data_IF_626504431429
#
_entry.id   IF_626504431429
#
_cell.length_a   1.000
_cell.length_b   1.000
_cell.length_c   1.000
_cell.angle_alpha   90.00
_cell.angle_beta   90.00
_cell.angle_gamma   90.00
#
_symmetry.space_group_name_H-M   'P 1'
#
loop_
_entity.id
_entity.type
_entity.pdbx_description
1 polymer ?
#
# COMPACT_ATOMS: atom_id res chain seq x y z
N UNK A 1 6.63 81.03 -28.07
CA UNK A 1 6.99 81.91 -28.39
C UNK A 1 8.26 82.70 -28.42
N UNK A 2 8.86 82.96 -29.68
CA UNK A 2 9.39 83.43 -29.58
C UNK A 2 10.03 85.18 -29.87
N UNK A 3 11.06 86.02 -29.83
CA UNK A 3 10.49 86.95 -30.04
C UNK A 3 10.71 87.53 -31.24
N UNK A 4 10.42 88.83 -31.57
CA UNK A 4 9.60 89.26 -32.89
C UNK A 4 10.57 89.09 -33.82
N UNK A 5 11.26 88.55 -34.12
CA UNK A 5 12.39 88.20 -35.21
C UNK A 5 12.34 88.57 -36.93
N UNK A 6 10.72 88.15 -37.07
CA UNK A 6 10.33 87.92 -38.22
C UNK A 6 9.85 89.20 -38.66
N UNK A 7 9.72 90.43 -37.88
CA UNK A 7 9.25 91.83 -38.55
C UNK A 7 10.12 92.84 -38.81
N UNK A 8 10.36 92.84 -39.58
CA UNK A 8 11.78 94.33 -39.59
C UNK A 8 11.14 95.49 -38.83
N UNK A 9 12.48 96.07 -38.59
CA UNK A 9 12.62 97.57 -37.75
C UNK A 9 12.10 97.25 -36.19
N UNK A 10 11.94 96.35 -35.87
CA UNK A 10 11.84 96.49 -34.18
C UNK A 10 12.46 96.40 -33.33
N UNK A 11 13.40 97.24 -33.48
CA UNK A 11 14.47 97.67 -32.75
C UNK A 11 15.14 96.21 -31.56
N UNK A 12 14.91 94.80 -31.66
CA UNK A 12 15.55 93.73 -30.85
C UNK A 12 17.59 93.70 -31.10
N UNK A 13 18.08 93.55 -30.11
CA UNK A 13 19.40 93.61 -29.76
C UNK A 13 19.49 92.18 -29.42
N UNK A 14 20.14 91.05 -29.90
CA UNK A 14 20.43 89.69 -29.52
C UNK A 14 19.04 89.10 -29.44
N UNK A 15 17.80 89.26 -29.69
CA UNK A 15 16.24 88.65 -30.04
C UNK A 15 15.79 88.78 -28.40
N UNK A 16 16.48 89.90 -27.73
CA UNK A 16 15.54 91.15 -26.33
C UNK A 16 14.78 92.47 -26.60
N UNK A 17 14.58 92.53 -25.86
CA UNK A 17 13.91 94.11 -25.90
C UNK A 17 14.66 94.87 -25.19
N UNK A 18 14.77 96.25 -25.89
CA UNK A 18 16.01 97.07 -25.43
C UNK A 18 15.08 98.41 -25.50
N UNK A 19 15.65 99.00 -24.28
CA UNK A 19 15.22 100.88 -24.28
C UNK A 19 15.74 101.44 -25.25
N UNK A 20 15.10 102.72 -26.14
CA UNK A 20 15.81 103.81 -26.30
C UNK A 20 16.89 104.36 -25.84
N UNK A 21 17.78 104.19 -26.97
CA UNK A 21 19.11 105.16 -26.20
C UNK A 21 19.66 106.58 -27.33
N UNK A 22 19.01 107.32 -26.55
CA UNK A 22 19.34 108.62 -27.46
C UNK A 22 20.49 109.12 -27.36
N UNK A 23 21.63 108.78 -26.65
CA UNK A 23 23.11 109.08 -26.81
C UNK A 23 23.94 108.16 -28.07
N UNK A 24 23.66 106.79 -28.23
CA UNK A 24 24.26 105.89 -29.06
C UNK A 24 23.21 106.26 -29.99
N UNK A 25 22.13 106.73 -30.50
CA UNK A 25 21.19 106.38 -31.68
C UNK A 25 20.75 105.46 -31.46
N UNK A 26 20.57 104.29 -30.38
CA UNK A 26 20.15 103.18 -30.43
C UNK A 26 18.50 102.93 -30.32
N UNK A 27 17.29 102.87 -31.13
CA UNK A 27 15.94 102.76 -31.28
C UNK A 27 15.85 101.62 -30.29
N UNK A 28 14.50 101.93 -29.64
CA UNK A 28 13.88 101.24 -28.54
C UNK A 28 12.88 100.52 -29.48
N UNK A 29 13.15 99.06 -28.94
CA UNK A 29 12.38 98.28 -29.29
C UNK A 29 10.58 98.04 -29.01
N UNK A 30 9.83 98.09 -30.18
CA UNK A 30 9.20 98.39 -30.63
C UNK A 30 8.14 96.97 -30.12
N UNK A 31 6.90 96.78 -29.44
CA UNK A 31 6.60 95.52 -29.23
C UNK A 31 5.05 95.70 -30.37
N UNK A 32 5.53 95.00 -30.93
CA UNK A 32 4.47 94.60 -32.20
C UNK A 32 3.18 94.05 -31.44
N UNK A 33 1.76 94.70 -32.25
CA UNK A 33 0.49 93.72 -31.87
C UNK A 33 0.43 92.67 -32.05
N UNK A 34 0.60 92.04 -32.98
CA UNK A 34 1.13 90.12 -33.18
C UNK A 34 1.20 89.43 -32.08
N UNK A 35 2.90 90.28 -31.32
CA UNK A 35 3.70 89.86 -30.09
C UNK A 35 2.32 89.80 -28.83
N UNK A 36 1.96 90.92 -28.49
CA UNK A 36 1.33 91.07 -27.76
C UNK A 36 -0.50 89.97 -27.46
N UNK A 37 -1.02 89.88 -28.80
CA UNK A 37 -1.98 89.23 -28.85
C UNK A 37 -1.90 87.99 -28.70
N UNK A 38 -0.45 87.39 -29.20
CA UNK A 38 -0.17 86.20 -29.29
C UNK A 38 0.42 85.59 -27.42
N UNK A 39 0.73 86.18 -26.63
CA UNK A 39 1.05 86.03 -25.71
C UNK A 39 -0.49 86.18 -24.73
N UNK A 40 -1.11 87.15 -24.98
CA UNK A 40 -2.46 87.17 -24.19
C UNK A 40 -3.18 85.33 -24.78
N UNK A 41 -3.08 85.37 -26.01
CA UNK A 41 -3.90 84.17 -26.61
C UNK A 41 -3.42 82.67 -25.76
N UNK A 42 -1.85 82.41 -26.04
CA UNK A 42 -1.56 81.86 -24.67
C UNK A 42 -2.00 81.74 -23.24
N UNK A 43 -2.08 82.72 -22.98
CA UNK A 43 -2.79 82.81 -21.52
C UNK A 43 -4.05 82.72 -21.83
N UNK A 44 -5.02 82.79 -22.35
CA UNK A 44 -6.39 82.33 -22.72
C UNK A 44 -6.33 81.32 -23.22
N UNK A 45 -5.45 80.60 -23.38
CA UNK A 45 -5.95 79.15 -23.93
C UNK A 45 -5.34 77.74 -22.68
N UNK A 46 -4.24 78.69 -21.77
CA UNK A 46 -4.19 77.60 -20.90
C UNK A 46 -5.28 77.73 -19.75
N UNK A 47 -6.03 79.05 -19.60
CA UNK A 47 -8.01 79.49 -18.83
C UNK A 47 -8.60 78.68 -19.26
N UNK A 48 -8.96 78.77 -20.68
CA UNK A 48 -9.83 77.59 -21.65
C UNK A 48 -9.81 76.38 -21.40
N UNK A 49 -8.38 75.51 -21.49
CA UNK A 49 -8.08 73.99 -20.97
C UNK A 49 -8.66 73.68 -19.51
N UNK A 50 -8.76 74.92 -18.80
CA UNK A 50 -9.78 74.50 -17.37
C UNK A 50 -11.41 75.44 -17.25
N UNK A 51 -11.32 75.81 -18.48
CA UNK A 51 -13.16 76.41 -18.77
C UNK A 51 -13.13 77.24 -17.65
N UNK A 52 -12.21 78.07 -17.65
CA UNK A 52 -12.37 79.66 -17.22
C UNK A 52 -12.28 80.72 -18.31
N UNK A 53 -13.45 81.61 -18.20
CA UNK A 53 -13.63 82.57 -19.12
C UNK A 53 -12.84 83.90 -18.52
N UNK A 54 -11.45 84.40 -19.34
CA UNK A 54 -11.17 85.63 -18.60
C UNK A 54 -11.92 86.83 -18.57
N UNK A 55 -12.08 87.66 -17.15
CA UNK A 55 -12.51 88.31 -16.67
C UNK A 55 -11.48 89.17 -16.61
N UNK A 56 -11.51 91.04 -17.15
CA UNK A 56 -11.10 91.89 -17.17
C UNK A 56 -10.93 92.72 -15.79
N UNK A 57 -11.89 91.93 -15.22
CA UNK A 57 -11.32 93.08 -13.56
C UNK A 57 -10.90 91.92 -12.53
N UNK A 58 -10.26 91.29 -12.88
CA UNK A 58 -9.37 89.94 -12.03
C UNK A 58 -8.23 89.79 -12.67
N UNK A 59 -7.59 90.01 -11.90
CA UNK A 59 -5.59 89.97 -11.86
C UNK A 59 -5.01 88.56 -11.73
N UNK A 60 -6.13 87.76 -10.97
CA UNK A 60 -5.00 86.80 -10.60
C UNK A 60 -5.88 84.92 -10.93
N UNK A 61 -6.45 85.10 -12.17
CA UNK A 61 -7.30 83.99 -13.14
C UNK A 61 -5.96 83.15 -13.38
N UNK A 62 -5.25 83.57 -13.90
CA UNK A 62 -3.79 82.83 -14.21
C UNK A 62 -3.14 81.84 -12.83
N UNK A 63 -3.15 82.02 -12.03
CA UNK A 63 -2.58 81.36 -10.90
C UNK A 63 -3.23 80.94 -9.87
N UNK A 64 -4.92 81.18 -10.41
CA UNK A 64 -6.24 80.30 -9.97
C UNK A 64 -6.01 78.89 -10.96
N UNK A 65 -6.11 79.12 -12.10
CA UNK A 65 -6.17 77.85 -13.12
C UNK A 65 -4.74 77.32 -12.54
N UNK A 66 -3.47 77.59 -12.62
CA UNK A 66 -2.57 76.92 -12.73
C UNK A 66 -2.52 76.35 -11.06
N UNK A 67 -2.74 77.02 -10.06
CA UNK A 67 -2.43 76.46 -8.64
C UNK A 67 -3.52 75.78 -8.42
N UNK A 68 -4.79 75.19 -9.02
CA UNK A 68 -5.58 74.34 -9.12
C UNK A 68 -5.30 73.17 -8.48
N UNK A 69 -6.21 72.94 -7.13
CA UNK A 69 -6.02 71.33 -6.76
C UNK A 69 -6.87 70.19 -7.54
N UNK A 70 -6.43 69.38 -7.61
CA UNK A 70 -6.77 67.95 -8.60
C UNK A 70 -8.21 68.02 -7.51
N UNK A 71 -9.63 67.24 -7.84
CA UNK A 71 -10.33 66.92 -7.88
C UNK A 71 -11.21 65.34 -8.68
N UNK A 72 -12.01 65.12 -7.98
CA UNK A 72 -12.46 63.63 -8.77
C UNK A 72 -12.63 63.57 -10.22
N UNK A 73 -13.16 64.95 -10.53
CA UNK A 73 -14.04 65.43 -12.18
C UNK A 73 -12.84 66.13 -12.54
N UNK A 74 -12.02 66.50 -12.01
CA UNK A 74 -10.39 67.77 -13.03
C UNK A 74 -9.63 67.79 -12.58
N UNK A 75 -8.34 67.15 -13.75
CA UNK A 75 -6.94 67.02 -13.34
C UNK A 75 -6.54 68.75 -12.28
N UNK A 76 -5.65 68.31 -11.70
CA UNK A 76 -5.02 69.98 -10.77
C UNK A 76 -3.39 69.40 -10.12
N UNK A 77 -3.37 70.34 -9.29
CA UNK A 77 -2.50 69.91 -8.48
C UNK A 77 -2.55 69.07 -7.23
N UNK A 78 -1.76 68.00 -6.97
CA UNK A 78 -2.01 66.77 -5.59
C UNK A 78 -0.85 67.28 -4.39
N UNK A 79 -0.78 67.24 -3.88
CA UNK A 79 0.00 66.96 -2.47
C UNK A 79 0.30 65.63 -2.23
N UNK A 80 1.38 65.16 -2.08
CA UNK A 80 1.59 63.92 -1.08
C UNK A 80 1.75 63.64 0.02
N UNK A 81 0.69 62.27 0.52
CA UNK A 81 0.38 62.44 1.77
C UNK A 81 1.71 62.39 2.32
N UNK A 82 1.87 62.62 3.88
CA UNK A 82 3.08 61.86 4.45
C UNK A 82 2.30 60.32 5.60
N UNK A 83 3.26 60.32 6.47
CA UNK A 83 2.52 58.75 6.77
C UNK A 83 1.74 58.31 7.92
N UNK A 84 1.54 59.62 8.83
CA UNK A 84 0.35 59.51 9.47
C UNK A 84 -1.09 59.47 8.77
N UNK A 85 -1.17 60.35 7.60
CA UNK A 85 -2.11 60.63 6.99
C UNK A 85 -2.10 59.62 6.05
N UNK A 86 -1.54 58.75 5.91
CA UNK A 86 -1.62 57.82 4.89
C UNK A 86 -2.19 56.65 6.03
N UNK A 87 -1.77 56.70 7.24
CA UNK A 87 -2.35 55.33 8.04
C UNK A 87 -3.67 55.74 8.81
N UNK A 88 -4.10 56.88 8.32
CA UNK A 88 -5.35 57.55 8.92
C UNK A 88 -6.25 57.04 8.13
N UNK A 89 -6.00 57.43 6.65
CA UNK A 89 -6.92 56.99 5.26
C UNK A 89 -8.05 57.37 4.96
N UNK A 90 -8.20 58.53 5.88
CA UNK A 90 -9.19 59.69 5.66
C UNK A 90 -9.08 60.53 5.26
N UNK A 91 -8.07 60.78 4.44
CA UNK A 91 -7.63 62.35 2.99
C UNK A 91 -8.06 61.78 1.87
N UNK A 92 -9.07 62.14 1.27
CA UNK A 92 -9.25 61.93 -0.05
C UNK A 92 -8.45 63.38 -0.87
N UNK A 93 -7.95 64.10 -0.56
CA UNK A 93 -7.45 65.29 -1.73
C UNK A 93 -5.83 65.42 -1.56
N UNK A 94 -4.79 64.19 -1.17
CA UNK A 94 -3.68 63.60 -1.33
C UNK A 94 -3.49 62.60 -1.81
N UNK A 95 -2.19 62.26 -2.71
CA UNK A 95 -1.58 61.57 -3.16
C UNK A 95 -0.34 60.52 -3.03
N UNK A 96 -1.06 58.89 -2.73
CA UNK A 96 0.33 58.05 -1.91
C UNK A 96 1.73 57.77 -2.62
N UNK A 97 2.94 57.65 -2.21
CA UNK A 97 3.61 57.34 -3.07
C UNK A 97 4.02 55.85 -2.67
N UNK A 98 4.47 55.50 -3.88
CA UNK A 98 4.72 53.64 -3.81
C UNK A 98 5.64 53.37 -2.19
N UNK A 99 6.48 54.00 -1.70
CA UNK A 99 6.98 54.18 -0.34
C UNK A 99 6.21 53.91 0.65
N UNK A 100 5.53 55.10 0.63
CA UNK A 100 3.90 54.96 1.60
C UNK A 100 2.92 53.67 1.54
N UNK A 101 2.46 53.16 0.15
CA UNK A 101 2.07 52.17 0.17
C UNK A 101 2.91 50.88 0.54
N UNK A 102 3.69 50.72 0.36
CA UNK A 102 5.03 49.75 1.11
C UNK A 102 4.74 49.51 2.25
N UNK A 103 5.09 50.76 3.39
CA UNK A 103 5.14 50.77 4.41
C UNK A 103 3.62 50.44 5.26
N UNK A 104 2.35 51.04 4.59
CA UNK A 104 0.99 50.66 4.93
C UNK A 104 0.73 49.01 4.51
N UNK A 105 0.96 48.74 3.37
CA UNK A 105 1.16 46.91 3.12
C UNK A 105 1.95 46.33 4.11
N UNK A 106 2.97 46.48 4.37
CA UNK A 106 4.01 45.90 5.08
C UNK A 106 3.48 46.07 6.91
N UNK A 107 2.69 46.97 7.22
CA UNK A 107 1.96 46.81 8.26
C UNK A 107 0.39 46.01 8.47
N UNK A 108 0.05 45.29 7.23
CA UNK A 108 -1.14 44.74 7.32
C UNK A 108 -0.68 43.70 7.70
N UNK A 109 -0.75 43.27 9.31
CA UNK A 109 -0.51 42.10 9.55
C UNK A 109 -0.89 41.04 9.05
N UNK A 110 -0.16 39.76 8.83
CA UNK A 110 -0.78 38.13 8.18
C UNK A 110 -1.78 37.97 9.36
N UNK A 111 -2.98 38.01 8.99
CA UNK A 111 -4.23 38.71 9.31
C UNK A 111 -4.38 38.58 10.71
N UNK A 112 -3.66 39.44 11.78
CA UNK A 112 -3.22 38.71 13.56
C UNK A 112 -4.83 39.04 14.12
N UNK A 113 -5.03 38.30 14.74
CA UNK A 113 -4.10 37.21 15.23
C UNK A 113 -4.19 35.97 14.75
N UNK A 114 -3.06 36.12 13.83
CA UNK A 114 -2.48 35.36 12.34
C UNK A 114 -3.83 34.27 12.29
N UNK A 115 -4.82 34.17 11.13
CA UNK A 115 -6.12 33.20 11.89
C UNK A 115 -5.34 32.26 12.66
N UNK A 116 -5.76 32.02 13.67
CA UNK A 116 -4.76 31.40 14.98
C UNK A 116 -4.88 30.19 14.73
N UNK A 117 -3.84 29.44 14.23
CA UNK A 117 -3.75 27.99 14.52
C UNK A 117 -5.22 27.21 14.11
N UNK A 118 -5.72 26.78 12.96
CA UNK A 118 -6.60 26.06 13.63
C UNK A 118 -6.67 24.54 14.44
N UNK A 119 -7.79 24.68 14.92
CA UNK A 119 -7.37 23.42 16.33
C UNK A 119 -9.14 22.69 15.63
N UNK A 120 -8.97 21.42 16.64
CA UNK A 120 -10.15 21.00 16.31
C UNK A 120 -11.59 21.61 17.11
N UNK A 121 -11.61 22.74 17.37
CA UNK A 121 -12.75 23.92 17.93
C UNK A 121 -12.58 25.29 17.36
N UNK A 122 -11.56 25.69 16.80
CA UNK A 122 -11.38 26.91 15.65
C UNK A 122 -11.20 26.93 14.70
N UNK A 123 -11.74 27.62 13.59
CA UNK A 123 -10.88 27.62 12.75
C UNK A 123 -10.19 28.59 12.24
N UNK A 124 -9.04 28.48 11.60
CA UNK A 124 -7.46 28.70 11.21
C UNK A 124 -6.88 28.53 9.94
N UNK A 125 -5.72 29.05 10.05
CA UNK A 125 -5.19 28.53 9.00
C UNK A 125 -4.44 27.77 9.30
N UNK A 126 -3.75 26.98 8.76
CA UNK A 126 -3.04 25.27 8.14
C UNK A 126 -2.00 25.09 7.68
N UNK A 127 -0.75 24.86 8.10
CA UNK A 127 0.75 24.68 7.39
C UNK A 127 0.72 22.99 6.71
N UNK A 128 0.94 22.79 5.61
CA UNK A 128 1.14 21.68 4.76
C UNK A 128 2.56 20.91 6.11
N UNK A 129 1.97 19.59 6.15
CA UNK A 129 3.03 18.43 6.87
C UNK A 129 4.16 18.58 5.90
N UNK A 130 5.58 18.30 6.15
CA UNK A 130 6.84 17.58 5.02
C UNK A 130 6.17 16.28 5.54
N UNK A 131 6.92 15.39 4.63
CA UNK A 131 7.12 13.64 4.65
C UNK A 131 7.53 13.22 6.06
N UNK A 132 9.15 14.10 6.89
CA UNK A 132 9.19 13.76 7.79
C UNK A 132 8.07 13.75 8.81
N UNK A 133 7.65 15.00 9.06
CA UNK A 133 6.67 15.50 10.05
C UNK A 133 5.28 13.93 9.93
N UNK A 134 4.78 13.57 8.61
CA UNK A 134 3.98 13.08 8.67
C UNK A 134 3.94 11.68 8.97
N UNK A 135 5.56 11.28 8.48
CA UNK A 135 5.99 9.82 9.20
C UNK A 135 5.50 9.81 10.93
N UNK A 136 6.54 10.91 11.09
CA UNK A 136 6.45 11.16 12.70
C UNK A 136 4.93 10.97 13.70
N UNK A 137 3.50 11.91 12.81
CA UNK A 137 2.72 11.50 13.12
C UNK A 137 2.01 11.87 14.79
N UNK A 138 2.70 13.49 15.18
CA UNK A 138 2.81 13.74 15.98
C UNK A 138 2.34 14.59 16.03
N UNK A 139 2.36 15.47 14.92
CA UNK A 139 1.74 17.06 14.91
C UNK A 139 0.53 17.37 14.53
N UNK A 140 -0.54 17.70 15.38
CA UNK A 140 -1.87 17.77 15.49
C UNK A 140 -2.05 18.81 14.45
N UNK A 141 -1.28 20.02 14.38
CA UNK A 141 -1.70 21.32 13.46
C UNK A 141 -1.21 21.21 12.27
N UNK A 142 -0.71 20.32 11.70
CA UNK A 142 -0.63 20.68 9.96
C UNK A 142 -1.36 19.40 9.55
N UNK A 143 -1.97 19.42 7.79
CA UNK A 143 -2.33 19.32 6.99
C UNK A 143 -1.44 17.92 6.23
N UNK A 144 -1.98 16.91 6.16
CA UNK A 144 -1.35 15.66 5.04
C UNK A 144 -1.94 15.93 3.73
N UNK A 145 -0.94 15.64 2.32
CA UNK A 145 -1.23 16.39 1.70
C UNK A 145 -1.90 14.66 0.79
N UNK A 146 -2.60 14.25 -0.18
CA UNK A 146 -2.83 12.88 -0.55
C UNK A 146 -1.60 12.38 -1.57
N UNK A 147 -0.77 13.24 -1.78
CA UNK A 147 0.43 12.06 -2.32
C UNK A 147 0.91 11.90 -0.85
N UNK A 148 0.98 12.43 0.42
CA UNK A 148 1.68 12.28 2.02
C UNK A 148 1.43 11.12 1.93
N UNK A 149 -0.23 11.03 2.10
CA UNK A 149 -1.45 9.94 2.97
C UNK A 149 -1.00 9.03 1.94
N UNK A 150 -1.12 8.80 0.89
CA UNK A 150 -0.60 7.94 -0.27
C UNK A 150 0.73 6.86 0.05
N UNK A 151 2.15 7.78 0.52
CA UNK A 151 3.10 7.50 0.33
C UNK A 151 3.15 7.01 2.05
N UNK A 152 2.73 7.82 2.94
CA UNK A 152 2.60 6.36 4.53
C UNK A 152 1.81 5.64 4.58
N UNK A 153 0.47 5.47 3.78
CA UNK A 153 -0.26 4.41 3.41
C UNK A 153 -0.18 3.38 3.00
N UNK A 154 1.14 4.06 1.92
CA UNK A 154 1.32 2.50 1.31
C UNK A 154 2.31 1.43 2.34
N UNK A 155 3.47 2.30 2.94
CA UNK A 155 4.36 1.81 3.89
C UNK A 155 3.41 0.94 5.05
N UNK A 156 2.19 0.71 5.19
CA UNK A 156 1.25 0.06 5.94
C UNK A 156 1.45 -1.43 5.15
N UNK A 157 1.75 -1.55 4.02
CA UNK A 157 1.62 -3.10 3.38
C UNK A 157 3.07 -3.57 4.24
N UNK A 158 3.40 -4.43 5.33
CA UNK A 158 4.48 -4.50 5.64
C UNK A 158 4.84 -5.25 4.70
N UNK A 159 6.13 -4.86 4.20
CA UNK A 159 7.41 -5.98 3.46
C UNK A 159 8.12 -6.39 4.40
N UNK A 160 7.20 -7.89 4.07
CA UNK A 160 7.75 -8.83 5.76
C UNK A 160 9.53 -9.17 6.34
N UNK A 161 9.99 -8.30 5.45
CA UNK A 161 11.69 -7.82 5.98
C UNK A 161 11.51 -6.71 7.48
N UNK A 162 10.57 -5.54 7.16
CA UNK A 162 10.99 -4.92 8.72
C UNK A 162 9.89 -4.75 9.84
N UNK A 163 8.93 -5.57 9.78
CA UNK A 163 8.28 -5.96 11.07
C UNK A 163 9.41 -5.55 12.44
N UNK A 164 9.21 -4.75 13.27
CA UNK A 164 9.84 -4.65 14.18
C UNK A 164 9.57 -5.90 15.29
N UNK A 165 9.99 -6.42 16.69
CA UNK A 165 9.72 -7.64 16.86
C UNK A 165 8.51 -7.69 17.35
N UNK A 166 7.48 -8.78 16.89
CA UNK A 166 6.33 -8.37 17.31
C UNK A 166 6.27 -9.28 18.75
N UNK A 167 6.46 -8.75 19.35
CA UNK A 167 6.11 -9.08 21.07
C UNK A 167 5.31 -9.92 21.38
N UNK A 168 4.42 -10.33 21.31
CA UNK A 168 2.93 -10.88 21.37
C UNK A 168 3.47 -11.93 22.75
N UNK A 169 2.58 -11.89 24.17
CA UNK A 169 2.45 -12.79 24.85
C UNK A 169 0.81 -13.60 24.73
N UNK A 170 1.28 -13.46 23.32
CA UNK A 170 -0.63 -14.46 23.41
C UNK A 170 -0.20 -15.26 21.72
N UNK A 171 -1.07 -16.23 21.12
CA UNK A 171 -0.74 -16.50 20.27
C UNK A 171 -0.67 -15.76 18.51
N UNK A 172 -0.14 -15.12 17.83
CA UNK A 172 0.14 -14.48 16.89
C UNK A 172 -0.52 -15.15 15.50
N UNK A 173 -1.74 -15.35 14.84
CA UNK A 173 -1.91 -15.98 13.77
C UNK A 173 -1.61 -15.11 12.55
N UNK A 174 -0.60 -15.51 11.61
CA UNK A 174 0.11 -15.22 10.13
C UNK A 174 -1.02 -15.63 9.97
N UNK A 175 -1.83 -14.92 8.79
CA UNK A 175 -2.62 -15.76 7.69
C UNK A 175 -1.91 -14.93 6.16
N UNK A 176 -0.84 -16.14 5.76
CA UNK A 176 -0.42 -15.87 4.50
C UNK A 176 -1.46 -15.99 3.56
N UNK A 177 -1.25 -15.53 2.62
CA UNK A 177 -2.74 -15.85 1.63
C UNK A 177 -1.49 -15.24 0.19
N UNK A 178 -1.59 -16.58 -0.78
CA UNK A 178 -1.44 -16.22 -2.41
C UNK A 178 -2.15 -15.83 -3.18
N UNK A 179 -1.56 -15.57 -4.00
CA UNK A 179 -2.41 -14.96 -5.12
C UNK A 179 -3.50 -16.88 -5.78
N UNK A 180 -2.72 -17.49 -5.60
CA UNK A 180 -2.99 -18.89 -6.36
C UNK A 180 -3.76 -19.76 -5.59
N UNK A 181 -3.98 -18.92 -4.14
CA UNK A 181 -4.50 -20.41 -3.37
C UNK A 181 -4.10 -20.66 -1.81
N UNK A 182 -4.91 -20.85 -1.26
CA UNK A 182 -4.49 -21.01 0.36
C UNK A 182 -3.11 -21.68 0.55
N UNK A 183 -2.50 -21.05 1.80
CA UNK A 183 -1.47 -21.99 2.31
C UNK A 183 -2.19 -21.86 3.63
N UNK A 184 -1.95 -22.74 4.42
CA UNK A 184 -2.77 -22.94 5.59
C UNK A 184 -1.31 -22.60 7.07
N UNK A 185 -1.90 -21.54 7.60
CA UNK A 185 -1.16 -21.05 8.87
C UNK A 185 -0.17 -21.59 9.48
N UNK A 186 1.24 -21.01 9.52
CA UNK A 186 2.31 -20.84 10.35
C UNK A 186 1.93 -20.56 12.18
N UNK A 187 1.93 -21.45 12.57
CA UNK A 187 1.67 -21.54 14.45
C UNK A 187 3.31 -21.10 15.03
N UNK A 188 3.76 -20.42 15.41
CA UNK A 188 4.67 -20.14 16.01
C UNK A 188 4.51 -20.59 17.50
N UNK A 189 5.04 -21.31 18.17
CA UNK A 189 5.02 -21.17 19.99
C UNK A 189 6.30 -20.71 20.17
N UNK A 190 6.14 -19.76 21.47
CA UNK A 190 7.40 -19.27 21.90
C UNK A 190 8.54 -20.00 22.48
N UNK A 191 9.69 -19.02 22.60
CA UNK A 191 11.06 -19.13 22.90
C UNK A 191 12.28 -20.39 22.83
N UNK A 192 12.17 -21.22 21.94
CA UNK A 192 13.29 -22.13 21.32
C UNK A 192 13.13 -21.94 19.40
N UNK A 193 13.99 -21.06 19.09
CA UNK A 193 13.61 -21.37 17.48
C UNK A 193 14.17 -22.17 16.45
N UNK A 194 13.58 -23.58 17.36
CA UNK A 194 13.85 -24.99 16.42
C UNK A 194 12.76 -25.72 16.07
N UNK A 195 11.78 -25.31 16.83
CA UNK A 195 10.24 -25.52 16.39
C UNK A 195 9.63 -25.08 15.22
N UNK A 196 10.09 -25.01 13.88
CA UNK A 196 9.15 -24.89 12.86
C UNK A 196 7.95 -26.27 12.41
N UNK A 197 6.94 -25.42 12.58
CA UNK A 197 5.78 -26.92 11.87
C UNK A 197 4.90 -26.63 10.84
N UNK A 198 4.61 -27.34 10.00
CA UNK A 198 3.76 -26.26 9.27
C UNK A 198 1.76 -27.57 9.26
N UNK A 199 1.50 -26.58 9.67
CA UNK A 199 0.18 -27.41 10.52
C UNK A 199 -0.61 -26.68 11.41
N UNK A 200 -1.64 -27.11 11.90
CA UNK A 200 -2.14 -26.72 13.18
C UNK A 200 -2.05 -27.77 14.07
N UNK A 201 -1.80 -27.25 15.22
CA UNK A 201 -1.50 -27.83 16.71
C UNK A 201 -3.04 -27.75 17.30
N UNK A 202 -3.68 -29.17 17.10
CA UNK A 202 -4.76 -29.40 18.17
C UNK A 202 -4.92 -29.32 19.78
N UNK A 203 -5.86 -29.15 20.39
CA UNK A 203 -6.07 -29.02 21.60
C UNK A 203 -4.76 -30.64 22.59
N UNK A 204 -4.72 -31.06 21.94
CA UNK A 204 -3.96 -32.53 22.67
C UNK A 204 -2.15 -32.05 22.25
N UNK A 205 -1.79 -31.05 21.44
CA UNK A 205 -0.84 -30.60 20.67
C UNK A 205 -0.14 -31.41 19.43
N UNK A 206 -0.64 -31.96 18.74
CA UNK A 206 -0.49 -32.97 17.84
C UNK A 206 -0.36 -32.13 16.64
N UNK A 207 0.54 -32.42 15.65
CA UNK A 207 0.51 -31.42 14.65
C UNK A 207 0.13 -32.18 13.08
N UNK A 208 -1.34 -31.16 12.92
CA UNK A 208 -2.46 -31.50 11.77
C UNK A 208 -2.33 -31.06 10.44
N UNK A 209 -2.02 -31.82 9.50
CA UNK A 209 -1.79 -30.79 8.00
C UNK A 209 -3.73 -31.97 7.93
N UNK A 210 -4.08 -31.04 7.09
CA UNK A 210 -5.57 -31.10 6.69
C UNK A 210 -6.11 -30.37 5.53
N UNK A 211 -6.39 -31.19 4.44
CA UNK A 211 -7.30 -31.24 3.02
C UNK A 211 -8.69 -31.03 3.09
N UNK A 212 -9.06 -29.65 3.26
CA UNK A 212 -10.61 -29.57 3.78
C UNK A 212 -11.33 -29.99 1.78
N UNK A 213 -10.91 -29.99 1.37
CA UNK A 213 -11.06 -30.36 -0.36
C UNK A 213 -11.72 -32.25 -0.67
N UNK A 214 -10.09 -32.36 -0.04
CA UNK A 214 -10.23 -33.83 0.23
C UNK A 214 -10.46 -34.67 1.12
N UNK A 215 -10.94 -34.08 2.18
CA UNK A 215 -11.64 -34.53 3.33
C UNK A 215 -10.40 -35.48 4.18
N UNK A 216 -8.84 -34.97 4.13
CA UNK A 216 -7.86 -36.00 4.31
C UNK A 216 -7.41 -35.34 5.44
N UNK A 217 -6.70 -35.76 6.56
CA UNK A 217 -5.55 -35.63 7.78
C UNK A 217 -4.36 -36.13 7.81
N UNK A 218 -3.26 -35.52 8.05
CA UNK A 218 -2.08 -36.53 8.89
C UNK A 218 -1.92 -35.84 9.78
N UNK A 219 -1.54 -36.73 10.78
CA UNK A 219 -1.69 -36.37 12.19
C UNK A 219 -0.11 -36.61 12.68
N UNK A 220 0.37 -36.02 13.41
CA UNK A 220 1.96 -36.37 14.10
C UNK A 220 1.39 -35.98 15.45
N UNK A 221 1.51 -37.30 16.09
CA UNK A 221 1.54 -37.40 17.73
C UNK A 221 2.94 -37.51 18.20
N UNK A 222 2.89 -37.76 19.53
CA UNK A 222 4.20 -38.10 20.32
C UNK A 222 4.81 -39.28 20.34
N UNK A 223 4.18 -40.32 19.61
CA UNK A 223 4.01 -41.70 20.02
C UNK A 223 3.88 -42.35 18.31
N UNK A 224 3.37 -41.65 17.32
CA UNK A 224 2.60 -41.95 16.05
C UNK A 224 2.47 -41.31 15.10
N UNK A 225 2.35 -41.40 13.87
CA UNK A 225 1.64 -40.79 12.99
C UNK A 225 0.26 -41.57 12.05
N UNK A 226 -0.70 -40.85 12.45
CA UNK A 226 -2.11 -41.16 11.83
C UNK A 226 -2.02 -40.56 10.32
N UNK A 227 -2.95 -41.09 9.53
CA UNK A 227 -3.29 -40.46 8.36
C UNK A 227 -5.14 -40.85 8.31
N UNK A 228 -6.14 -40.51 8.13
CA UNK A 228 -7.02 -40.80 7.71
C UNK A 228 -7.17 -41.28 6.22
N UNK A 229 -6.51 -41.40 5.34
CA UNK A 229 -6.63 -41.71 4.26
C UNK A 229 -5.46 -42.71 3.95
N UNK A 230 -5.17 -43.88 3.30
CA UNK A 230 -4.02 -44.47 3.07
C UNK A 230 -2.56 -43.58 2.67
N UNK A 231 -1.69 -43.90 3.53
CA UNK A 231 -0.36 -43.45 2.76
C UNK A 231 0.18 -44.34 1.55
N UNK A 232 0.95 -43.55 0.29
CA UNK A 232 1.53 -43.77 -0.64
C UNK A 232 2.67 -43.93 -0.67
N UNK A 233 3.15 -44.55 -0.74
CA UNK A 233 5.30 -44.86 -1.64
C UNK A 233 5.12 -45.27 -3.07
N UNK A 234 5.24 -43.70 -3.83
CA UNK A 234 4.95 -43.87 -5.29
C UNK A 234 3.46 -44.62 -5.48
N UNK A 235 3.38 -45.44 -6.15
CA UNK A 235 1.74 -45.78 -6.20
C UNK A 235 1.35 -47.15 -5.68
N UNK A 236 2.20 -47.02 -4.59
CA UNK A 236 2.06 -48.49 -3.86
C UNK A 236 1.27 -47.64 -2.22
N UNK A 237 0.02 -48.76 -1.68
CA UNK A 237 0.11 -48.28 -0.06
C UNK A 237 1.04 -48.50 1.05
N UNK A 238 0.67 -47.81 1.67
CA UNK A 238 1.93 -48.48 2.96
C UNK A 238 0.99 -49.16 3.48
N UNK A 239 1.73 -50.43 3.46
CA UNK A 239 1.09 -51.61 4.60
C UNK A 239 1.10 -51.03 6.11
N UNK A 240 -0.65 -51.56 5.91
CA UNK A 240 -1.01 -51.49 7.57
C UNK A 240 -1.81 -52.40 7.99
N UNK A 241 -1.80 -52.30 9.00
CA UNK A 241 -1.72 -53.36 10.48
C UNK A 241 -3.11 -54.26 10.13
N UNK A 242 -3.85 -53.72 8.80
CA UNK A 242 -5.13 -54.77 8.86
C UNK A 242 -4.34 -55.38 7.38
N UNK A 243 -3.07 -55.33 7.01
CA UNK A 243 -2.93 -56.36 5.96
C UNK A 243 -1.37 -57.03 5.87
N UNK A 244 -0.93 -56.71 7.50
CA UNK A 244 -0.02 -57.35 7.72
C UNK A 244 0.02 -58.33 8.67
N UNK A 245 0.80 -59.74 7.81
CA UNK A 245 0.63 -60.98 9.03
C UNK A 245 1.30 -61.04 9.75
N UNK A 246 0.37 -61.60 10.78
CA UNK A 246 1.09 -61.86 12.88
C UNK A 246 0.35 -60.19 13.40
N UNK A 247 -0.45 -59.63 12.38
CA UNK A 247 -1.13 -58.17 13.59
C UNK A 247 -2.31 -58.46 13.63
N UNK A 248 -2.63 -58.51 15.54
CA UNK A 248 -3.86 -58.47 15.66
C UNK A 248 -4.26 -60.13 15.14
N UNK A 249 -3.61 -61.24 14.96
CA UNK A 249 -4.12 -62.40 14.50
C UNK A 249 -3.52 -63.50 16.14
N UNK A 250 -4.59 -64.72 15.92
CA UNK A 250 -3.30 -65.74 16.81
C UNK A 250 -3.89 -67.16 16.40
N UNK A 251 -2.63 -67.49 16.76
CA UNK A 251 -2.66 -69.09 16.05
C UNK A 251 -3.55 -70.22 16.52
N UNK A 252 -4.41 -70.72 15.66
CA UNK A 252 -5.59 -71.90 16.03
C UNK A 252 -5.46 -73.27 15.39
N UNK A 253 -5.11 -74.04 16.60
CA UNK A 253 -5.33 -75.66 16.57
C UNK A 253 -6.58 -75.78 15.14
N UNK A 254 -6.64 -75.83 14.17
CA UNK A 254 -6.92 -76.56 13.05
C UNK A 254 -7.27 -78.01 12.62
N UNK A 255 -6.70 -78.94 13.88
CA UNK A 255 -6.12 -80.30 13.04
C UNK A 255 -7.50 -81.00 13.01
N UNK A 256 -8.40 -80.71 14.09
CA UNK A 256 -9.35 -81.64 13.70
C UNK A 256 -10.97 -81.33 12.95
N UNK A 257 -10.70 -79.89 12.33
CA UNK A 257 -11.48 -79.32 11.52
C UNK A 257 -11.03 -79.56 9.96
N UNK A 258 -9.58 -79.89 9.53
CA UNK A 258 -9.05 -80.18 8.54
C UNK A 258 -9.03 -81.52 8.34
N UNK A 259 -8.61 -81.75 6.64
CA UNK A 259 -8.92 -82.78 6.35
C UNK A 259 -7.91 -83.17 5.10
N UNK A 260 -7.39 -83.82 4.33
CA UNK A 260 -6.31 -84.32 3.29
C UNK A 260 -7.32 -84.58 2.24
N UNK A 261 -7.50 -83.77 1.14
CA UNK A 261 -8.16 -83.55 -0.47
C UNK A 261 -9.15 -82.60 -0.02
N UNK A 262 -9.52 -82.17 0.76
CA UNK A 262 -10.27 -80.86 0.95
C UNK A 262 -9.32 -79.29 1.13
N UNK A 263 -10.41 -78.37 0.36
CA UNK A 263 -9.77 -77.70 -0.21
C UNK A 263 -10.71 -75.76 0.67
N UNK A 264 -9.42 -75.56 1.50
CA UNK A 264 -10.42 -74.25 2.03
C UNK A 264 -9.96 -73.00 1.77
N UNK A 265 -11.19 -71.68 2.10
CA UNK A 265 -10.51 -70.37 1.19
C UNK A 265 -10.20 -69.62 2.61
N UNK A 266 -8.94 -68.74 2.66
CA UNK A 266 -8.81 -67.53 3.12
C UNK A 266 -10.00 -66.45 2.75
N UNK A 267 -11.00 -67.16 4.20
CA UNK A 267 -11.70 -65.95 3.86
C UNK A 267 -11.72 -64.31 5.36
N UNK A 268 -10.72 -64.68 5.77
CA UNK A 268 -10.49 -63.35 6.67
C UNK A 268 -10.13 -61.97 6.41
N UNK A 269 -10.14 -61.94 4.90
CA UNK A 269 -10.14 -60.21 4.57
C UNK A 269 -8.54 -60.03 4.70
N UNK A 270 -7.40 -60.85 5.35
CA UNK A 270 -6.22 -60.51 5.44
C UNK A 270 -5.52 -62.14 5.26
N UNK A 271 -4.29 -61.39 4.56
CA UNK A 271 -3.20 -63.05 4.67
C UNK A 271 -3.27 -63.58 5.99
N UNK A 272 -2.99 -64.78 5.88
CA UNK A 272 -3.14 -66.14 7.05
C UNK A 272 -2.13 -66.42 6.77
N UNK A 273 -1.49 -67.42 7.97
CA UNK A 273 -0.16 -68.57 7.70
C UNK A 273 -0.83 -69.70 8.12
N UNK A 274 -0.52 -70.82 7.63
CA UNK A 274 -1.13 -72.12 8.17
C UNK A 274 0.43 -73.03 8.03
N UNK A 275 0.41 -73.88 9.01
CA UNK A 275 1.56 -74.48 9.45
C UNK A 275 1.19 -75.39 9.83
N UNK A 276 1.69 -76.74 8.68
CA UNK A 276 0.88 -78.02 8.64
C UNK A 276 2.53 -79.43 9.07
N UNK A 277 1.97 -80.38 9.77
CA UNK A 277 3.01 -81.89 9.85
C UNK A 277 2.07 -82.53 9.65
N UNK A 278 2.59 -83.03 8.84
CA UNK A 278 2.10 -85.13 8.46
C UNK A 278 3.10 -86.13 7.78
N UNK A 279 2.55 -86.79 8.48
CA UNK A 279 2.96 -88.31 7.95
C UNK A 279 3.00 -88.75 6.21
N UNK A 280 3.14 -89.19 5.39
CA UNK A 280 2.78 -89.84 4.56
C UNK A 280 2.79 -88.39 2.66
N UNK A 281 2.99 -89.33 1.27
CA UNK A 281 3.10 -88.17 0.23
C UNK A 281 1.57 -87.53 -0.06
N UNK A 282 1.70 -86.51 0.75
CA UNK A 282 0.88 -85.39 0.82
C UNK A 282 1.72 -84.37 -0.24
N UNK A 283 1.34 -83.09 -0.27
CA UNK A 283 1.58 -81.81 -0.46
C UNK A 283 0.85 -80.65 0.07
N UNK A 284 1.06 -79.71 0.26
CA UNK A 284 0.32 -78.82 0.53
C UNK A 284 0.75 -77.77 -0.77
N UNK A 285 -0.80 -76.66 -1.28
CA UNK A 285 -0.66 -76.12 -2.30
C UNK A 285 -1.58 -75.11 -1.94
N UNK A 286 -1.40 -74.20 -2.56
CA UNK A 286 -2.03 -72.74 -2.45
C UNK A 286 -2.77 -72.02 -3.84
N UNK A 287 -3.51 -71.91 -4.00
CA UNK A 287 -4.51 -71.49 -5.21
C UNK A 287 -5.27 -70.09 -5.22
N UNK A 288 -4.80 -69.36 -6.28
CA UNK A 288 -5.79 -67.97 -6.21
C UNK A 288 -7.32 -68.00 -6.51
N UNK A 289 -7.15 -69.17 -7.86
CA UNK A 289 -8.93 -69.31 -8.27
C UNK A 289 -9.38 -70.76 -8.40
N UNK A 290 -8.70 -71.88 -7.59
CA UNK A 290 -9.30 -72.93 -6.96
C UNK A 290 -8.97 -73.79 -7.87
N UNK A 291 -8.25 -73.71 -9.40
CA UNK A 291 -7.94 -74.66 -10.42
C UNK A 291 -6.50 -74.62 -10.51
N UNK A 292 -6.21 -73.87 -10.49
CA UNK A 292 -4.59 -73.76 -10.74
C UNK A 292 -3.45 -73.38 -9.52
N UNK A 293 -3.06 -74.57 -8.83
CA UNK A 293 -2.46 -74.93 -7.76
C UNK A 293 -0.85 -74.83 -8.28
N UNK A 294 -0.91 -74.08 -6.74
CA UNK A 294 0.61 -73.47 -6.66
C UNK A 294 1.19 -74.66 -5.65
N UNK A 295 2.15 -75.46 -6.30
CA UNK A 295 2.82 -76.29 -4.79
C UNK A 295 3.99 -75.73 -3.80
N UNK A 296 3.18 -75.59 -2.97
CA UNK A 296 4.52 -75.05 -1.57
C UNK A 296 5.70 -76.19 -0.90
N UNK A 297 4.96 -77.09 -0.62
CA UNK A 297 5.78 -78.10 -0.12
C UNK A 297 5.33 -79.66 0.00
N UNK A 298 5.92 -80.98 -0.10
CA UNK A 298 5.52 -82.19 -0.67
C UNK A 298 7.05 -82.98 0.19
N UNK A 299 6.53 -84.64 0.53
CA UNK A 299 7.50 -85.12 0.48
C UNK A 299 7.66 -86.13 -0.53
N UNK A 300 8.84 -86.25 -1.21
CA UNK A 300 8.56 -86.97 -1.58
C UNK A 300 9.12 -88.41 -1.92
N UNK A 301 9.87 -88.97 -0.98
CA UNK A 301 9.99 -90.42 -0.25
C UNK A 301 10.61 -90.60 1.15
N UNK A 302 10.40 -91.14 1.77
CA UNK A 302 11.24 -91.52 2.96
C UNK A 302 10.08 -91.91 4.36
N UNK A 303 10.82 -92.22 5.53
CA UNK A 303 10.19 -92.76 6.58
C UNK A 303 9.81 -91.38 7.49
N UNK A 304 10.10 -90.12 7.12
CA UNK A 304 9.96 -89.39 7.75
C UNK A 304 9.19 -88.20 7.99
N UNK A 305 8.53 -87.06 8.80
CA UNK A 305 7.25 -86.36 9.08
C UNK A 305 7.86 -85.32 8.23
N UNK A 306 6.90 -84.54 7.29
CA UNK A 306 7.22 -83.24 6.69
C UNK A 306 6.50 -82.09 7.60
N UNK A 307 7.09 -80.71 7.60
CA UNK A 307 6.75 -79.85 7.78
C UNK A 307 6.53 -78.92 6.87
N UNK A 308 5.16 -77.97 7.02
CA UNK A 308 5.52 -76.74 5.81
C UNK A 308 4.64 -75.55 6.47
N UNK A 309 5.29 -74.47 6.15
CA UNK A 309 4.51 -73.47 6.02
C UNK A 309 4.09 -72.69 4.54
N UNK A 310 2.99 -71.89 4.98
CA UNK A 310 2.48 -71.00 3.83
C UNK A 310 1.61 -70.02 4.47
N UNK A 311 2.41 -68.55 3.57
CA UNK A 311 1.56 -67.81 3.57
C UNK A 311 -0.23 -67.40 2.74
N UNK A 312 -1.20 -67.29 3.01
CA UNK A 312 -2.24 -67.44 2.24
C UNK A 312 -2.78 -66.34 2.07
N UNK A 313 -3.06 -65.45 0.67
CA UNK A 313 -3.52 -64.57 0.68
C UNK A 313 -5.10 -64.28 0.52
N UNK A 314 -5.91 -63.38 1.25
CA UNK A 314 -6.94 -63.41 1.17
C UNK A 314 -7.64 -63.42 -0.08
N UNK A 315 -9.06 -64.68 0.18
CA UNK A 315 -9.59 -64.98 -1.20
C UNK A 315 -8.98 -66.25 -1.60
N UNK A 316 -7.90 -66.90 -1.80
CA UNK A 316 -6.87 -67.44 -2.47
C UNK A 316 -7.18 -68.63 -1.64
N UNK A 317 -7.49 -70.02 -1.56
CA UNK A 317 -7.55 -71.61 -1.37
C UNK A 317 -6.11 -72.21 -1.06
N UNK A 318 -6.36 -73.22 0.24
CA UNK A 318 -5.55 -74.03 0.38
C UNK A 318 -5.87 -75.10 0.83
N UNK A 319 -5.05 -76.81 0.58
CA UNK A 319 -5.03 -77.97 0.79
C UNK A 319 -3.99 -78.13 0.83
N UNK A 320 -4.02 -79.80 1.86
CA UNK A 320 -3.20 -80.52 1.62
C UNK A 320 -3.78 -81.74 1.03
N UNK A 321 -3.16 -82.35 -0.29
CA UNK A 321 -3.64 -83.27 -1.06
C UNK A 321 -2.66 -84.49 -1.73
N UNK A 322 -3.05 -85.50 -1.72
CA UNK A 322 -2.35 -86.68 -2.07
C UNK A 322 -3.13 -88.07 -2.03
N UNK A 323 -2.41 -88.96 -1.84
CA UNK A 323 -2.89 -90.19 -1.63
C UNK A 323 -2.23 -91.37 -0.45
N UNK A 324 -3.10 -92.36 -0.32
CA UNK A 324 -2.44 -93.31 0.74
C UNK A 324 -2.80 -93.04 2.00
N UNK A 325 -2.10 -93.83 3.05
CA UNK A 325 -2.37 -93.54 4.70
C UNK A 325 -2.07 -92.69 5.32
N UNK A 326 -2.13 -90.88 4.23
CA UNK A 326 -1.41 -90.11 5.13
C UNK A 326 -1.74 -89.47 6.31
N UNK A 327 -1.20 -88.92 7.22
CA UNK A 327 -1.77 -88.57 8.10
C UNK A 327 -1.59 -87.39 8.94
N UNK A 328 -2.37 -86.60 9.34
CA UNK A 328 -2.11 -85.01 9.60
C UNK A 328 -1.61 -84.88 11.05
N UNK A 329 -0.81 -84.44 11.79
CA UNK A 329 -0.58 -84.78 12.91
C UNK A 329 -1.17 -83.10 13.77
N UNK A 330 -0.49 -82.33 13.18
CA UNK A 330 -0.78 -80.67 13.55
C UNK A 330 -1.10 -79.59 12.15
N UNK A 331 -2.22 -78.98 12.65
CA UNK A 331 -2.33 -77.99 11.63
C UNK A 331 -2.89 -76.68 12.39
N UNK A 332 -1.69 -75.83 11.81
CA UNK A 332 -2.04 -74.28 13.04
C UNK A 332 -2.40 -73.63 11.55
N UNK A 333 -3.61 -72.51 11.93
CA UNK A 333 -3.50 -71.30 11.53
C UNK A 333 -3.31 -70.10 12.29
N UNK A 334 -2.56 -69.12 11.44
CA UNK A 334 -2.22 -67.93 12.05
C UNK A 334 -3.75 -67.19 11.44
N UNK A 335 -4.20 -66.44 12.13
CA UNK A 335 -5.55 -66.22 11.44
C UNK A 335 -5.90 -64.64 12.41
#
# INVERSE_FOLDING_TARGET
MDYPKSVPGVGLVNGLFVNEDPATGQLGSIIPAEWGNALMSELFSVMAKRGVTPDETKFNQLAEVIFALATANAAGMVQLANAAEAAAGTNATKAITPALLRQEISKIPDPSPAPGDASSIQKGIIQLATSAEAAAGTNGTKAVTPALLKQEADKRLPVLGSLPALVSTGPIELQLRSAAGNVNVVRGFVADVTAWQAGVSDASGDLVLFSATHNASLRISSDRIRASKPLYFENSAVITEATALGSGQAWINATASRAIGTSYTNSAGRPIAVAIHWDGDVALEVSANGTNWVLIARRISGTADTNAFAIVPPGHRYRVTGGGNAVIYHWGELR
#
